data_IF_741989034632
#
_entry.id   IF_741989034632
#
_cell.length_a   1.000
_cell.length_b   1.000
_cell.length_c   1.000
_cell.angle_alpha   90.00
_cell.angle_beta   90.00
_cell.angle_gamma   90.00
#
_symmetry.space_group_name_H-M   'P 1'
#
loop_
_entity.id
_entity.type
_entity.pdbx_description
1 polymer ?
#
# COMPACT_ATOMS: atom_id res chain seq x y z
N UNK A 1 -10.02 3.40 5.36
CA UNK A 1 -8.54 3.48 5.70
C UNK A 1 -8.57 3.40 7.20
N UNK A 2 -8.91 2.13 8.05
CA UNK A 2 -9.13 2.31 9.85
C UNK A 2 -8.58 2.83 10.79
N UNK A 3 -7.10 2.15 10.31
CA UNK A 3 -5.66 2.37 11.15
C UNK A 3 -5.37 3.51 11.18
N UNK A 4 -5.13 4.04 9.96
CA UNK A 4 -4.70 5.43 9.43
C UNK A 4 -5.69 6.39 10.25
N UNK A 5 -7.06 6.18 10.47
CA UNK A 5 -8.29 7.53 10.99
C UNK A 5 -8.09 7.46 12.16
N UNK A 6 -7.78 6.19 12.77
CA UNK A 6 -7.71 6.06 14.20
C UNK A 6 -6.41 6.88 14.99
N UNK A 7 -5.33 6.04 14.38
CA UNK A 7 -3.89 7.25 14.77
C UNK A 7 -4.20 8.66 14.64
N UNK A 8 -4.82 8.80 13.90
CA UNK A 8 -4.94 10.45 13.02
C UNK A 8 -5.71 11.30 13.75
N UNK A 9 -6.54 10.56 14.06
CA UNK A 9 -7.81 10.83 15.53
C UNK A 9 -7.64 10.95 16.75
N UNK A 10 -6.67 10.04 17.27
CA UNK A 10 -6.27 10.00 18.64
C UNK A 10 -5.82 11.35 19.18
N UNK A 11 -5.62 11.55 20.25
CA UNK A 11 -5.50 12.54 21.37
C UNK A 11 -4.06 12.85 21.05
N UNK A 12 -3.93 14.25 21.09
CA UNK A 12 -2.18 14.20 21.19
C UNK A 12 -1.27 13.68 22.21
N UNK A 13 -0.12 13.37 22.14
CA UNK A 13 0.22 12.44 23.20
C UNK A 13 0.57 11.05 23.34
N UNK A 14 -0.54 10.27 22.22
CA UNK A 14 -0.69 8.76 22.13
C UNK A 14 0.50 8.13 21.68
N UNK A 15 0.19 6.45 22.25
CA UNK A 15 1.02 5.76 21.46
C UNK A 15 0.67 5.17 20.88
N UNK A 16 0.78 4.68 19.45
CA UNK A 16 0.46 3.09 19.00
C UNK A 16 1.55 2.42 18.61
N UNK A 17 1.34 1.18 18.66
CA UNK A 17 1.86 -0.04 18.13
C UNK A 17 0.90 -0.71 17.36
N UNK A 18 1.62 -0.81 16.04
CA UNK A 18 0.74 -0.81 15.01
C UNK A 18 1.06 -2.55 13.97
N UNK A 19 0.49 -3.49 14.05
CA UNK A 19 0.92 -4.71 13.30
C UNK A 19 0.60 -4.99 11.76
N UNK A 20 1.23 -3.92 10.95
CA UNK A 20 1.02 -4.29 9.79
C UNK A 20 2.49 -3.76 8.87
N UNK A 21 2.33 -3.77 7.66
CA UNK A 21 3.26 -3.82 6.99
C UNK A 21 4.71 -2.58 7.55
N UNK A 22 6.09 -2.53 7.46
CA UNK A 22 6.75 -1.79 8.10
C UNK A 22 6.36 -0.46 7.29
N UNK A 23 6.37 0.04 6.13
CA UNK A 23 6.58 1.08 5.28
C UNK A 23 5.37 2.01 5.67
N UNK A 24 3.86 0.96 5.86
CA UNK A 24 2.85 1.88 6.02
C UNK A 24 3.15 2.15 7.78
N UNK A 25 3.75 1.81 8.53
CA UNK A 25 3.97 1.63 10.23
C UNK A 25 4.63 3.39 10.14
N UNK A 26 5.89 3.05 9.20
CA UNK A 26 6.88 4.55 8.91
C UNK A 26 6.21 5.70 8.67
N UNK A 27 5.32 5.34 7.40
CA UNK A 27 4.87 6.98 6.41
C UNK A 27 3.94 6.89 8.07
N UNK A 28 3.08 6.44 8.88
CA UNK A 28 2.32 7.42 9.35
C UNK A 28 3.36 8.09 10.73
N UNK A 29 4.06 6.94 11.43
CA UNK A 29 4.58 7.77 12.39
C UNK A 29 5.24 9.41 11.66
N UNK A 30 5.73 9.00 10.47
CA UNK A 30 6.37 10.58 10.16
C UNK A 30 5.12 11.53 9.74
N UNK A 31 4.05 11.34 9.54
CA UNK A 31 3.28 12.16 9.16
C UNK A 31 2.61 12.56 10.57
N UNK A 32 2.39 12.39 11.73
CA UNK A 32 2.00 12.30 13.24
C UNK A 32 3.12 12.88 13.55
N UNK A 33 3.71 12.55 13.63
CA UNK A 33 5.21 13.30 14.51
C UNK A 33 5.52 14.90 14.52
N UNK A 34 5.87 15.52 15.47
CA UNK A 34 5.94 14.89 16.68
C UNK A 34 4.48 15.07 17.91
N UNK A 35 3.30 15.16 17.32
CA UNK A 35 2.14 14.95 18.26
C UNK A 35 1.60 14.00 18.57
N UNK A 36 1.75 12.47 18.13
CA UNK A 36 2.14 11.31 18.35
C UNK A 36 3.05 10.16 18.15
N UNK A 37 3.16 9.21 18.64
CA UNK A 37 4.49 8.37 18.42
C UNK A 37 3.58 7.14 17.91
N UNK A 38 3.98 6.61 16.79
CA UNK A 38 4.06 5.20 16.31
C UNK A 38 5.17 4.48 15.91
N UNK A 39 4.85 3.17 16.46
CA UNK A 39 6.43 2.20 16.87
C UNK A 39 5.44 0.75 15.56
N UNK A 40 6.53 -0.32 15.10
CA UNK A 40 5.89 -1.46 14.85
C UNK A 40 5.36 -2.36 16.26
N UNK A 41 4.26 -3.15 16.13
CA UNK A 41 4.49 -4.12 17.09
C UNK A 41 5.10 -5.50 16.54
N UNK A 42 6.09 -5.62 15.75
CA UNK A 42 6.30 -6.84 14.83
C UNK A 42 8.28 -5.71 15.29
N UNK A 43 8.78 -6.59 16.34
CA UNK A 43 10.50 -6.55 16.69
C UNK A 43 11.16 -6.27 15.52
N UNK A 44 10.91 -7.17 14.69
CA UNK A 44 11.82 -7.13 13.47
C UNK A 44 11.49 -6.45 12.50
N UNK A 45 10.14 -6.01 12.21
CA UNK A 45 9.37 -5.63 11.12
C UNK A 45 8.86 -6.37 10.26
N UNK A 46 7.76 -6.26 10.15
CA UNK A 46 6.66 -7.02 8.97
C UNK A 46 7.35 -6.35 7.57
N UNK A 47 8.23 -7.00 6.61
CA UNK A 47 8.37 -6.38 5.32
C UNK A 47 7.90 -7.51 4.37
N UNK A 48 7.20 -6.67 3.33
CA UNK A 48 6.54 -7.62 2.09
C UNK A 48 7.63 -7.74 1.55
N UNK A 49 7.99 -9.27 1.24
CA UNK A 49 8.91 -9.16 0.22
C UNK A 49 8.99 -9.03 -1.10
N UNK A 50 7.94 -9.32 -2.01
CA UNK A 50 7.43 -8.78 -3.21
C UNK A 50 6.69 -7.45 -3.31
N UNK A 51 6.25 -6.46 -2.34
CA UNK A 51 6.58 -5.03 -2.36
C UNK A 51 7.83 -5.01 -2.24
N UNK A 52 8.76 -4.87 -1.99
CA UNK A 52 10.16 -4.54 -2.11
C UNK A 52 10.78 -4.63 -3.41
N UNK A 53 10.22 -5.62 -4.62
CA UNK A 53 10.75 -5.77 -6.13
C UNK A 53 10.69 -4.24 -6.26
N UNK A 54 9.11 -3.57 -6.13
CA UNK A 54 9.45 -2.36 -6.85
C UNK A 54 10.20 -1.63 -6.21
N UNK A 55 11.27 -0.89 -7.38
CA UNK A 55 12.04 -0.45 -7.14
C UNK A 55 12.70 1.10 -8.23
N UNK A 56 13.05 2.29 -7.46
CA UNK A 56 12.89 3.44 -8.64
C UNK A 56 13.33 3.15 -10.22
N UNK A 57 14.61 2.05 -9.84
CA UNK A 57 15.08 1.12 -11.26
C UNK A 57 14.11 0.70 -12.08
N UNK A 58 12.94 -0.58 -11.54
CA UNK A 58 12.25 -0.68 -12.58
C UNK A 58 11.58 0.42 -13.01
N UNK A 59 11.28 1.20 -11.83
CA UNK A 59 9.92 2.31 -12.18
C UNK A 59 10.43 3.17 -13.62
N UNK A 60 11.65 3.65 -13.44
CA UNK A 60 13.05 4.12 -14.71
C UNK A 60 12.85 3.14 -16.09
N UNK A 61 12.91 2.03 -15.69
CA UNK A 61 13.00 1.36 -16.83
C UNK A 61 11.52 1.27 -17.75
N UNK A 62 10.23 0.98 -17.04
CA UNK A 62 9.07 1.14 -17.50
C UNK A 62 9.03 2.19 -17.82
N UNK A 63 9.25 3.41 -17.70
CA UNK A 63 8.97 4.42 -17.93
C UNK A 63 9.26 4.86 -19.17
N UNK A 64 11.14 4.60 -19.65
CA UNK A 64 11.87 5.06 -20.42
C UNK A 64 11.00 4.06 -22.06
N UNK A 65 10.53 2.62 -21.39
CA UNK A 65 10.18 1.82 -22.62
C UNK A 65 8.84 2.57 -22.85
N UNK A 66 7.91 2.89 -22.36
CA UNK A 66 6.60 3.67 -22.17
C UNK A 66 6.95 5.18 -23.27
N UNK A 67 7.90 5.79 -23.02
CA UNK A 67 8.47 6.31 -23.87
C UNK A 67 8.61 6.75 -25.42
N UNK A 68 9.75 5.34 -25.54
CA UNK A 68 9.79 4.93 -26.42
C UNK A 68 8.67 3.83 -27.49
N UNK A 69 7.50 3.61 -26.80
CA UNK A 69 6.43 2.99 -27.42
C UNK A 69 6.76 1.74 -27.15
N UNK A 70 7.69 1.01 -26.30
CA UNK A 70 7.68 -0.40 -25.83
C UNK A 70 6.77 -0.58 -24.11
N UNK A 71 6.13 -1.44 -24.30
CA UNK A 71 5.19 -2.06 -23.16
C UNK A 71 5.99 -2.80 -22.44
N UNK A 72 6.76 -2.79 -21.52
CA UNK A 72 7.26 -3.96 -20.20
C UNK A 72 5.83 -4.37 -19.69
N UNK A 73 5.96 -5.91 -19.69
CA UNK A 73 5.11 -6.67 -18.40
C UNK A 73 3.81 -6.15 -18.80
N UNK A 74 3.01 -5.75 -19.87
CA UNK A 74 1.54 -5.28 -19.80
C UNK A 74 0.57 -6.63 -19.23
N UNK A 75 -0.04 -5.85 -18.38
CA UNK A 75 -0.97 -7.25 -17.47
C UNK A 75 -2.21 -7.35 -18.04
N UNK A 76 -2.65 -8.57 -19.06
CA UNK A 76 -3.38 -8.82 -19.74
C UNK A 76 -4.03 -10.81 -18.70
N UNK A 77 -5.28 -9.59 -18.39
CA UNK A 77 -6.09 -10.89 -17.91
C UNK A 77 -7.16 -11.30 -18.88
N UNK A 78 -7.70 -12.49 -19.35
CA UNK A 78 -8.62 -13.40 -19.64
C UNK A 78 -10.13 -12.73 -20.19
N UNK A 79 -10.49 -13.00 -20.79
CA UNK A 79 -11.78 -12.29 -20.56
C UNK A 79 -13.11 -12.96 -19.96
N UNK A 80 -13.18 -13.93 -19.86
CA UNK A 80 -14.17 -14.84 -18.77
C UNK A 80 -13.59 -14.23 -17.32
N UNK A 81 -12.41 -14.29 -16.97
CA UNK A 81 -11.79 -13.80 -15.52
C UNK A 81 -11.95 -12.77 -15.36
N UNK A 82 -11.81 -11.92 -16.51
CA UNK A 82 -12.09 -10.36 -16.19
C UNK A 82 -13.60 -10.01 -15.99
N UNK A 83 -14.46 -10.69 -16.12
CA UNK A 83 -15.73 -10.52 -16.59
C UNK A 83 -16.37 -11.14 -14.89
N UNK A 84 -15.91 -11.91 -14.65
CA UNK A 84 -16.48 -12.67 -13.04
C UNK A 84 -15.92 -11.96 -12.06
N UNK A 85 -14.03 -11.40 -12.17
CA UNK A 85 -14.03 -10.47 -11.17
C UNK A 85 -14.31 -9.10 -11.03
N UNK A 86 -14.74 -8.56 -11.86
CA UNK A 86 -15.34 -7.67 -12.28
C UNK A 86 -16.74 -7.97 -11.66
N UNK A 87 -17.61 -8.21 -12.10
CA UNK A 87 -19.01 -8.71 -11.17
C UNK A 87 -18.75 -8.66 -9.48
N UNK A 88 -17.41 -9.33 -9.10
CA UNK A 88 -17.58 -9.49 -7.69
C UNK A 88 -17.28 -8.54 -7.34
N UNK A 89 -16.06 -7.81 -7.64
CA UNK A 89 -15.72 -6.19 -7.61
C UNK A 89 -17.00 -5.10 -7.16
N UNK A 90 -17.58 -5.17 -8.43
CA UNK A 90 -19.17 -3.99 -8.10
C UNK A 90 -19.89 -4.45 -6.85
N UNK A 91 -20.19 -6.02 -6.77
CA UNK A 91 -20.91 -6.49 -5.71
C UNK A 91 -20.74 -5.98 -5.08
N UNK A 92 -18.51 -5.95 -4.18
CA UNK A 92 -18.55 -5.37 -3.12
C UNK A 92 -18.33 -3.93 -2.39
N UNK A 93 -18.15 -3.16 -3.94
CA UNK A 93 -18.58 -1.41 -3.83
C UNK A 93 -19.77 -1.02 -3.80
N UNK A 94 -20.51 -1.58 -3.67
CA UNK A 94 -21.92 -1.33 -3.96
C UNK A 94 -22.65 -1.47 -2.74
N UNK A 95 -21.92 -2.37 -1.88
CA UNK A 95 -22.20 -2.34 -0.28
C UNK A 95 -21.62 -1.36 0.54
N UNK A 96 -20.82 -1.15 0.17
CA UNK A 96 -19.23 -0.08 0.93
C UNK A 96 -19.95 1.43 1.45
#
# INVERSE_FOLDING_TARGET
>A
EYILKQVRESPPGSIWAVGTEIHLVNRLANEVAPDRTVITLDQFGCLCSTMFRVSPNHLLWVLDGMRDGIVHNHIVVPEPTKYWARVALDRMLTIQ
#
